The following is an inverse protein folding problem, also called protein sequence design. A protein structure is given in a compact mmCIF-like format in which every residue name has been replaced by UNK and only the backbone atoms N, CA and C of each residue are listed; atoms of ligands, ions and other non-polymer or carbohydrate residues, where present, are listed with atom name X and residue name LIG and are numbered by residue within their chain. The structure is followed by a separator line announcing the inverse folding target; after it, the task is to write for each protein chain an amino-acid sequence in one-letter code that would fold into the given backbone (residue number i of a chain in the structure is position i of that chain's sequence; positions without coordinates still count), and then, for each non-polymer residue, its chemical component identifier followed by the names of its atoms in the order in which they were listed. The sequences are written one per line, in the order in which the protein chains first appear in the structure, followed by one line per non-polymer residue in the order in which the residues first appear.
data_IF_239685563007
#
_entry.id   IF_239685563007
#
_cell.length_a   1.000
_cell.length_b   1.000
_cell.length_c   1.000
_cell.angle_alpha   90.00
_cell.angle_beta   90.00
_cell.angle_gamma   90.00
#
_symmetry.space_group_name_H-M   'P 1'
#
loop_
_entity.id
_entity.type
_entity.pdbx_description
1 polymer ?
#
# COMPACT_ATOMS: atom_id res chain seq x y z
N UNK A 1 2.98 4.75 -24.58
CA UNK A 1 2.43 4.40 -23.24
C UNK A 1 3.50 2.70 -22.74
N UNK A 2 3.54 2.68 -21.01
CA UNK A 2 4.47 1.62 -21.01
C UNK A 2 3.16 0.84 -20.46
N UNK A 3 2.98 -0.33 -21.17
CA UNK A 3 2.04 -1.16 -20.81
C UNK A 3 2.25 -1.75 -18.91
N UNK A 4 2.74 -1.78 -18.42
CA UNK A 4 3.25 -2.24 -16.82
C UNK A 4 2.49 -1.10 -16.06
N UNK A 5 2.11 -0.12 -17.04
CA UNK A 5 1.65 1.14 -15.96
C UNK A 5 -0.27 1.07 -16.27
N UNK A 6 -0.43 0.79 -18.05
CA UNK A 6 -2.03 0.86 -17.90
C UNK A 6 -2.40 -0.64 -17.22
N UNK A 7 -1.60 -1.66 -17.04
CA UNK A 7 -1.66 -2.61 -16.14
C UNK A 7 -1.88 -2.95 -14.67
N UNK A 8 -1.45 -2.12 -14.24
CA UNK A 8 -1.30 -1.92 -13.03
C UNK A 8 -2.59 -1.46 -11.85
N UNK A 9 -2.98 -1.71 -11.24
CA UNK A 9 -3.91 -2.24 -10.46
C UNK A 9 -3.82 -0.62 -9.63
N UNK A 10 -5.09 -0.36 -9.35
CA UNK A 10 -5.47 0.99 -8.66
C UNK A 10 -6.26 0.89 -8.06
N UNK A 11 -5.55 0.73 -6.42
CA UNK A 11 -6.52 0.58 -4.94
C UNK A 11 -7.14 1.54 -4.34
N UNK A 12 -7.97 1.30 -3.64
CA UNK A 12 -8.92 2.08 -3.13
C UNK A 12 -8.27 2.32 -2.07
N UNK A 13 -7.68 3.56 -1.40
CA UNK A 13 -6.52 3.97 -0.13
C UNK A 13 -7.94 4.02 0.86
N UNK A 14 -9.08 4.96 0.55
CA UNK A 14 -9.41 5.72 1.77
C UNK A 14 -10.27 6.29 1.55
N UNK A 15 -11.49 7.05 1.83
CA UNK A 15 -12.36 7.36 1.47
C UNK A 15 -12.18 9.42 1.38
N UNK A 16 -11.09 9.43 1.72
CA UNK A 16 -10.70 10.92 1.73
C UNK A 16 -9.78 11.13 0.83
N UNK A 17 -10.36 12.09 0.29
CA UNK A 17 -9.65 13.48 -1.00
C UNK A 17 -9.39 12.10 -2.48
N UNK A 18 -10.62 10.91 -2.72
CA UNK A 18 -10.59 9.96 -3.51
C UNK A 18 -9.60 10.28 -4.79
N UNK A 19 -9.81 11.25 -5.02
CA UNK A 19 -9.13 11.84 -6.08
C UNK A 19 -7.25 12.08 -6.51
N UNK A 20 -7.01 11.62 -5.04
CA UNK A 20 -5.03 12.18 -4.93
C UNK A 20 -4.60 10.57 -5.08
N UNK A 21 -3.61 10.87 -5.53
CA UNK A 21 -2.65 9.60 -5.94
C UNK A 21 -1.84 9.33 -5.37
N UNK A 22 -1.87 8.10 -4.40
CA UNK A 22 -0.38 7.82 -3.78
C UNK A 22 0.53 6.67 -4.08
N UNK A 23 1.73 6.69 -4.54
CA UNK A 23 2.67 5.41 -4.95
C UNK A 23 3.42 5.08 -4.41
N UNK A 24 3.21 3.67 -3.45
CA UNK A 24 4.12 2.69 -2.46
C UNK A 24 5.34 2.85 -3.58
N UNK A 25 6.45 2.38 -2.97
CA UNK A 25 7.61 1.66 -3.40
C UNK A 25 8.86 1.83 -2.60
N UNK A 26 9.58 0.80 -3.50
CA UNK A 26 10.94 0.18 -2.44
C UNK A 26 11.95 1.31 -2.31
N UNK A 27 12.51 1.47 -1.40
CA UNK A 27 13.84 2.63 -1.02
C UNK A 27 15.00 2.33 -2.10
N UNK A 28 15.07 0.81 -2.23
CA UNK A 28 16.09 0.58 -2.95
C UNK A 28 16.37 0.99 -4.50
N UNK A 29 14.96 0.78 -4.75
CA UNK A 29 14.83 1.50 -6.68
C UNK A 29 15.51 2.50 -6.20
N UNK A 30 16.64 2.65 -7.34
CA UNK A 30 17.33 4.19 -8.01
C UNK A 30 16.14 4.77 -8.53
N UNK A 31 15.59 4.28 -9.20
CA UNK A 31 14.50 5.13 -9.93
C UNK A 31 13.86 6.00 -9.60
N UNK A 32 13.26 5.86 -7.76
CA UNK A 32 12.43 6.73 -7.04
C UNK A 32 12.98 7.53 -6.14
N UNK A 33 14.45 7.52 -6.20
CA UNK A 33 15.00 8.38 -5.17
C UNK A 33 14.73 9.80 -5.38
N UNK A 34 14.39 10.47 -6.62
CA UNK A 34 13.95 12.28 -6.46
C UNK A 34 13.00 12.63 -6.92
N UNK A 35 12.12 12.10 -6.64
CA UNK A 35 10.37 12.82 -6.67
C UNK A 35 9.68 13.36 -5.93
N UNK A 36 9.66 14.82 -6.22
CA UNK A 36 9.01 15.45 -5.09
C UNK A 36 7.66 14.80 -4.11
N UNK A 37 7.26 14.64 -3.28
CA UNK A 37 6.74 14.27 -2.18
C UNK A 37 7.00 13.20 -1.80
N UNK A 38 8.08 12.93 -1.74
CA UNK A 38 8.49 11.56 -1.25
C UNK A 38 8.69 11.67 0.13
N UNK A 39 8.03 10.43 0.88
CA UNK A 39 7.96 10.48 2.40
C UNK A 39 8.11 8.97 2.81
N UNK A 40 9.48 8.60 3.56
CA UNK A 40 9.52 7.29 4.30
C UNK A 40 8.18 7.13 5.02
N UNK A 41 8.29 5.81 4.62
CA UNK A 41 7.22 4.60 5.29
C UNK A 41 7.95 3.81 6.43
N UNK A 42 8.89 3.06 6.05
CA UNK A 42 9.77 2.11 7.08
C UNK A 42 11.24 2.43 6.10
N UNK A 43 11.71 1.80 6.73
CA UNK A 43 13.46 2.11 6.26
C UNK A 43 13.26 1.12 4.74
N UNK A 44 12.90 0.47 4.48
CA UNK A 44 12.10 -0.34 2.95
C UNK A 44 11.59 0.24 2.04
N UNK A 45 10.25 1.25 2.91
CA UNK A 45 9.39 1.40 1.78
C UNK A 45 8.97 3.49 1.82
N UNK A 46 8.73 3.57 0.66
CA UNK A 46 8.74 5.33 0.66
C UNK A 46 6.81 5.43 -0.28
N UNK A 47 6.82 6.34 0.40
CA UNK A 47 5.43 7.09 -0.91
C UNK A 47 5.28 8.35 -1.29
N UNK A 48 5.39 8.41 -2.63
CA UNK A 48 4.97 9.55 -2.95
C UNK A 48 3.86 9.71 -3.61
N UNK A 49 3.82 10.97 -3.73
CA UNK A 49 2.19 12.03 -3.95
C UNK A 49 2.30 12.96 -5.19
N UNK A 50 3.73 12.56 -5.65
CA UNK A 50 3.70 13.70 -6.89
C UNK A 50 2.99 13.29 -8.21
N UNK A 51 2.71 14.43 -9.14
CA UNK A 51 2.53 13.46 -10.53
C UNK A 51 4.19 13.30 -11.05
N UNK A 52 5.06 13.89 -11.00
CA UNK A 52 6.11 13.14 -11.59
C UNK A 52 6.77 11.68 -11.96
N UNK A 53 6.03 11.19 -10.84
CA UNK A 53 6.47 9.67 -10.55
C UNK A 53 5.26 8.89 -11.64
N UNK A 54 3.88 9.37 -11.82
CA UNK A 54 3.64 9.00 -12.80
C UNK A 54 3.62 9.33 -14.08
N UNK A 55 4.48 10.32 -14.46
CA UNK A 55 5.02 10.71 -15.22
C UNK A 55 6.47 9.78 -15.72
N UNK A 56 7.36 9.62 -15.20
CA UNK A 56 8.17 8.86 -15.13
C UNK A 56 7.57 7.42 -15.64
N UNK A 57 6.89 6.45 -14.26
CA UNK A 57 6.04 5.14 -14.95
C UNK A 57 5.62 5.11 -16.44
N UNK A 58 5.10 6.36 -16.84
CA UNK A 58 4.41 5.92 -17.92
C UNK A 58 5.38 6.09 -19.38
N UNK A 59 6.13 6.49 -18.62
CA UNK A 59 7.34 6.12 -20.03
C UNK A 59 8.50 5.44 -19.50
N UNK A 60 8.57 4.59 -18.48
CA UNK A 60 8.95 3.10 -18.30
C UNK A 60 10.30 3.17 -17.47
N UNK A 61 10.41 5.01 -16.74
CA UNK A 61 11.70 4.91 -16.02
C UNK A 61 11.02 5.44 -14.35
N UNK A 62 9.91 5.18 -13.78
CA UNK A 62 9.83 4.86 -12.80
C UNK A 62 10.10 3.64 -12.27
N UNK A 63 9.53 3.37 -10.76
CA UNK A 63 9.87 2.60 -9.82
C UNK A 63 8.84 1.01 -10.41
N UNK A 64 9.53 0.28 -10.52
CA UNK A 64 9.65 -1.48 -10.83
C UNK A 64 8.38 -1.82 -10.47
N UNK A 65 8.40 -1.72 -9.10
CA UNK A 65 7.21 -2.33 -8.13
C UNK A 65 6.97 -0.97 -7.23
N UNK A 66 5.57 -1.14 -7.36
CA UNK A 66 4.26 -0.05 -6.60
C UNK A 66 3.10 -0.54 -6.65
N UNK A 67 2.82 0.13 -5.52
CA UNK A 67 1.32 0.21 -5.15
C UNK A 67 0.71 1.64 -5.58
N UNK A 68 -0.29 1.87 -6.66
CA UNK A 68 -0.54 2.77 -6.71
C UNK A 68 -2.51 2.80 -5.84
N UNK A 69 -2.63 3.64 -5.40
CA UNK A 69 -3.91 3.64 -4.77
C UNK A 69 -4.34 5.34 -4.90
N UNK A 70 -5.52 5.48 -4.53
CA UNK A 70 -6.25 6.68 -4.63
C UNK A 70 -7.16 7.18 -3.16
N UNK A 71 -7.27 8.29 -2.58
CA UNK A 71 -7.32 8.26 -1.64
C UNK A 71 -6.35 7.87 -0.46
N UNK A 72 -6.98 8.27 0.66
CA UNK A 72 -6.58 7.44 2.08
C UNK A 72 -7.43 7.89 3.59
N UNK A 73 -7.08 7.35 4.13
CA UNK A 73 -8.14 6.79 5.66
C UNK A 73 -7.01 8.22 6.69
N UNK A 74 -8.04 8.93 7.44
CA UNK A 74 -7.45 9.52 8.32
C UNK A 74 -8.05 9.34 9.76
N UNK A 75 -7.59 10.09 10.71
CA UNK A 75 -7.25 9.60 12.01
C UNK A 75 -6.95 10.78 13.28
N UNK A 76 -7.89 11.17 13.61
CA UNK A 76 -7.88 11.94 14.87
C UNK A 76 -6.16 11.63 15.94
N UNK A 77 -6.06 12.15 16.52
CA UNK A 77 -5.22 12.39 17.69
C UNK A 77 -5.84 11.12 18.47
N UNK A 78 -5.05 10.21 18.72
CA UNK A 78 -5.49 9.03 19.55
C UNK A 78 -6.15 8.14 18.91
N UNK A 79 -6.97 7.97 17.85
CA UNK A 79 -8.13 7.46 17.14
C UNK A 79 -7.70 5.79 17.04
N UNK A 80 -6.53 6.12 15.87
CA UNK A 80 -6.00 4.96 15.82
C UNK A 80 -5.52 3.81 16.73
N UNK A 81 -4.89 4.52 17.94
CA UNK A 81 -4.68 3.43 19.06
C UNK A 81 -5.96 2.85 19.62
N UNK A 82 -6.93 3.98 20.09
CA UNK A 82 -7.93 3.19 20.58
C UNK A 82 -8.21 2.22 19.99
N UNK A 83 -8.66 2.38 18.62
CA UNK A 83 -9.51 1.47 17.93
C UNK A 83 -8.30 0.07 17.83
N UNK A 84 -7.16 -0.07 17.41
CA UNK A 84 -6.30 -0.62 17.81
C UNK A 84 -6.58 -1.84 19.42
N UNK A 85 -6.70 -1.07 20.35
CA UNK A 85 -7.30 -1.10 22.00
C UNK A 85 -8.13 -2.16 22.09
N UNK A 86 -9.31 -1.79 21.22
CA UNK A 86 -10.43 -2.83 20.85
C UNK A 86 -10.81 -3.38 19.88
N UNK A 87 -9.04 -3.68 19.22
CA UNK A 87 -9.10 -5.32 17.92
C UNK A 87 -9.77 -4.89 17.06
N UNK A 88 -9.88 -3.66 16.99
CA UNK A 88 -10.50 -3.05 15.65
C UNK A 88 -9.48 -3.52 14.05
N UNK A 89 -8.13 -3.33 14.45
CA UNK A 89 -7.55 -3.72 13.64
C UNK A 89 -5.95 -4.94 14.03
N UNK A 90 -5.72 -5.57 12.89
CA UNK A 90 -4.58 -6.55 13.03
C UNK A 90 -3.27 -5.56 12.89
N UNK A 91 -2.31 -5.54 13.15
CA UNK A 91 -0.75 -5.21 12.92
C UNK A 91 -0.17 -6.17 12.46
N UNK A 92 0.63 -5.95 11.48
CA UNK A 92 1.96 -6.44 11.34
C UNK A 92 2.95 -6.04 10.60
N UNK A 93 4.32 -6.53 10.67
CA UNK A 93 5.29 -5.47 10.02
C UNK A 93 5.13 -5.59 8.16
N UNK A 94 5.50 -3.98 8.01
CA UNK A 94 5.79 -4.20 6.74
C UNK A 94 6.31 -5.02 6.02
N UNK A 95 5.89 -5.89 5.45
CA UNK A 95 6.97 -6.99 4.50
C UNK A 95 6.96 -6.42 3.07
N UNK A 96 8.22 -6.14 2.33
CA UNK A 96 8.38 -5.48 0.98
C UNK A 96 7.83 -6.78 -0.33
N UNK A 97 7.84 -7.78 0.44
CA UNK A 97 7.35 -8.96 -0.64
C UNK A 97 6.17 -9.29 -0.55
N UNK A 98 4.93 -8.91 0.55
CA UNK A 98 3.71 -9.02 0.81
C UNK A 98 3.28 -8.10 0.11
N UNK A 99 3.95 -6.72 -0.20
CA UNK A 99 2.94 -5.42 -0.64
C UNK A 99 3.16 -5.13 -1.83
N UNK A 100 4.58 -6.02 -2.41
CA UNK A 100 4.81 -5.32 -3.90
C UNK A 100 4.86 -7.39 -4.70
N UNK A 101 5.47 -7.92 -4.43
CA UNK A 101 5.59 -8.92 -5.26
C UNK A 101 4.13 -10.03 -4.87
N UNK A 102 3.64 -10.00 -3.86
CA UNK A 102 2.21 -10.69 -3.91
C UNK A 102 0.93 -10.26 -4.75
N UNK A 103 0.20 -11.65 -5.28
CA UNK A 103 -0.58 -10.60 -5.85
C UNK A 103 -2.05 -10.03 -5.08
N UNK A 104 -2.41 -8.87 -5.37
CA UNK A 104 -3.36 -8.18 -4.75
C UNK A 104 -4.42 -9.08 -4.24
N UNK A 105 -4.78 -9.88 -4.17
CA UNK A 105 -5.99 -10.40 -3.85
C UNK A 105 -5.45 -11.48 -2.77
N UNK A 106 -4.15 -11.90 -2.90
CA UNK A 106 -3.77 -12.56 -1.26
C UNK A 106 -3.13 -11.75 -0.34
N UNK A 107 -2.73 -10.73 -0.29
CA UNK A 107 -1.85 -9.69 0.45
C UNK A 107 -2.66 -9.95 1.76
N UNK A 108 -3.93 -9.94 1.79
CA UNK A 108 -4.81 -9.69 2.85
C UNK A 108 -4.13 -11.23 3.91
N UNK A 109 -4.43 -12.14 3.12
CA UNK A 109 -4.02 -13.68 3.52
C UNK A 109 -2.70 -13.71 4.15
N UNK A 110 -2.25 -13.43 3.22
CA UNK A 110 -0.46 -13.85 3.67
C UNK A 110 0.24 -12.63 4.95
N UNK A 111 -0.21 -10.85 5.28
CA UNK A 111 -0.51 -10.51 6.01
C UNK A 111 -0.86 -11.13 7.01
N UNK A 112 -2.39 -12.50 7.12
CA UNK A 112 -2.60 -12.89 8.42
C UNK A 112 -1.82 -13.66 8.95
N UNK A 113 -0.65 -14.04 7.98
CA UNK A 113 -0.29 -15.38 8.27
C UNK A 113 1.06 -15.50 8.77
N UNK A 114 1.47 -13.58 9.25
CA UNK A 114 2.32 -13.58 9.82
C UNK A 114 1.71 -13.47 11.17
N UNK A 115 0.44 -13.09 11.55
CA UNK A 115 0.17 -13.61 12.89
C UNK A 115 -0.41 -14.96 13.50
N UNK A 116 -0.07 -15.85 12.55
CA UNK A 116 0.15 -17.59 12.78
C UNK A 116 -1.32 -17.54 12.37
N UNK A 117 -2.35 -16.65 11.95
CA UNK A 117 -3.85 -17.18 11.59
C UNK A 117 -3.93 -17.82 10.33
N UNK A 118 -5.07 -18.61 10.61
CA UNK A 118 -5.32 -19.14 9.34
C UNK A 118 -6.72 -18.47 9.15
N UNK A 119 -6.65 -17.66 7.68
CA UNK A 119 -7.87 -17.04 7.28
C UNK A 119 -9.30 -18.03 6.78
N UNK A 120 -8.70 -19.02 6.25
CA UNK A 120 -9.44 -20.16 5.87
C UNK A 120 -10.60 -20.71 7.13
N UNK A 121 -10.21 -20.75 8.30
CA UNK A 121 -11.00 -20.37 9.37
C UNK A 121 -11.49 -19.62 9.88
N UNK A 122 -11.37 -18.55 9.34
CA UNK A 122 -12.10 -17.13 9.73
C UNK A 122 -13.05 -16.34 8.79
N UNK A 123 -12.84 -16.53 7.71
CA UNK A 123 -13.45 -16.55 6.25
C UNK A 123 -14.73 -15.95 6.47
N UNK A 124 -15.37 -17.62 7.48
CA UNK A 124 -17.05 -16.98 7.65
C UNK A 124 -17.41 -16.22 8.48
N UNK A 125 -16.42 -16.09 8.99
CA UNK A 125 -16.87 -14.76 9.90
C UNK A 125 -16.63 -13.67 9.93
N UNK A 126 -14.77 -13.39 9.42
CA UNK A 126 -14.46 -12.29 9.60
C UNK A 126 -14.51 -11.45 8.48
N UNK A 127 -14.89 -12.18 7.43
CA UNK A 127 -15.60 -11.84 5.82
C UNK A 127 -16.44 -10.99 5.66
N UNK A 128 -17.35 -10.85 6.66
CA UNK A 128 -18.69 -10.49 6.17
C UNK A 128 -19.06 -9.35 7.00
N UNK A 129 -18.10 -8.44 7.68
CA UNK A 129 -17.93 -8.15 8.37
C UNK A 129 -17.98 -6.69 8.29
#
# INVERSE_FOLDING_TARGET
SDPSLAQQPVLQGGPVHQERGFVLHQTEDRAAQDFDGTLAVTDAIRVTTSQDILTAMAKGQGPRRVVVALGYAGWGPGQLEQEMAQNAWLSVPAVPRIIFDTPFEQRWQQSARLLGIDMSTLSSQAGHA
#
